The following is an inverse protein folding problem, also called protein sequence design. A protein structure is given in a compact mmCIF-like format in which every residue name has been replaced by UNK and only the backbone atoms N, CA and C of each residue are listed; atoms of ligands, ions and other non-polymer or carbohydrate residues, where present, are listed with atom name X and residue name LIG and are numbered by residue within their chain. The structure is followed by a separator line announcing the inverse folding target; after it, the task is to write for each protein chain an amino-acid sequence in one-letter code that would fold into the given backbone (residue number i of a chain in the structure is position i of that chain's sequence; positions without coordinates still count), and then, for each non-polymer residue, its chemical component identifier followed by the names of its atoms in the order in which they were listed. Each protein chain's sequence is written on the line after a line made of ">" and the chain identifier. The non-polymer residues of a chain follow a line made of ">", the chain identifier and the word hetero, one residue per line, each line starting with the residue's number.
data_IF_977355271685
#
_entry.id   IF_977355271685
#
_cell.length_a   1.000
_cell.length_b   1.000
_cell.length_c   1.000
_cell.angle_alpha   90.00
_cell.angle_beta   90.00
_cell.angle_gamma   90.00
#
_symmetry.space_group_name_H-M   'P 1'
#
loop_
_entity.id
_entity.type
_entity.pdbx_description
1 polymer ?
#
# COMPACT_ATOMS: atom_id res chain seq x y z
N UNK A 1 -1.64 8.67 -20.80
CA UNK A 1 -1.32 7.85 -19.96
C UNK A 1 -1.76 6.84 -19.94
N UNK A 2 -1.28 5.19 -19.83
CA UNK A 2 -1.96 4.01 -19.51
C UNK A 2 -2.78 3.84 -19.05
N UNK A 3 -3.44 2.89 -19.00
CA UNK A 3 -4.57 2.57 -18.02
C UNK A 3 -3.81 2.19 -16.35
N UNK A 4 -2.91 1.38 -16.56
CA UNK A 4 -1.91 0.69 -15.25
C UNK A 4 -1.25 2.32 -14.75
N UNK A 5 -1.05 3.08 -15.89
CA UNK A 5 -0.55 4.35 -15.07
C UNK A 5 -1.08 5.29 -14.19
N UNK A 6 -3.01 4.84 -14.72
CA UNK A 6 -3.95 5.98 -14.10
C UNK A 6 -4.14 5.38 -12.45
N UNK A 7 -3.91 3.65 -13.20
CA UNK A 7 -4.98 3.50 -11.49
C UNK A 7 -3.25 3.09 -10.45
N UNK A 8 -2.49 3.13 -11.15
CA UNK A 8 -1.12 3.39 -10.50
C UNK A 8 -1.14 4.59 -9.43
N UNK A 9 -1.61 5.70 -10.36
CA UNK A 9 -1.42 7.03 -9.90
C UNK A 9 -2.75 7.03 -8.65
N UNK A 10 -4.12 6.60 -8.85
CA UNK A 10 -4.70 7.15 -8.02
C UNK A 10 -4.61 6.00 -6.72
N UNK A 11 -3.75 4.74 -6.87
CA UNK A 11 -3.46 4.67 -5.56
C UNK A 11 -2.67 4.98 -5.13
N UNK A 12 -1.37 5.45 -5.28
CA UNK A 12 -0.31 6.60 -5.12
C UNK A 12 -1.01 7.52 -4.17
N UNK A 13 -1.17 8.42 -5.32
CA UNK A 13 -1.91 9.86 -4.60
C UNK A 13 -2.85 9.39 -3.47
N UNK A 14 -3.77 8.56 -3.21
CA UNK A 14 -4.27 8.48 -1.60
C UNK A 14 -3.58 7.64 -0.87
N UNK A 15 -2.58 6.70 -1.03
CA UNK A 15 -1.74 6.61 -0.20
C UNK A 15 -0.76 7.58 0.32
N UNK A 16 -0.22 8.14 -0.19
CA UNK A 16 0.53 9.70 -0.16
C UNK A 16 -0.34 10.56 0.99
N UNK A 17 -1.59 10.98 0.50
CA UNK A 17 -2.43 11.53 1.78
C UNK A 17 -2.58 10.73 3.03
N UNK A 18 -3.28 9.43 2.84
CA UNK A 18 -3.10 8.55 4.48
C UNK A 18 -1.80 8.42 4.90
N UNK A 19 -0.75 8.15 4.58
CA UNK A 19 0.53 8.38 5.23
C UNK A 19 0.82 9.23 5.75
N UNK A 20 0.16 10.67 5.25
CA UNK A 20 0.58 11.29 5.99
C UNK A 20 -0.49 12.41 6.74
N UNK A 21 -1.58 11.44 7.33
CA UNK A 21 -2.82 11.85 7.75
C UNK A 21 -3.41 12.91 7.20
N UNK A 22 -3.86 13.03 5.92
CA UNK A 22 -4.85 14.26 5.54
C UNK A 22 -6.22 13.46 5.17
N UNK A 23 -7.06 14.39 5.25
CA UNK A 23 -7.97 14.31 4.79
C UNK A 23 -8.04 14.88 3.50
N UNK A 24 -9.40 14.36 2.04
CA UNK A 24 -9.17 15.02 1.13
C UNK A 24 -9.31 16.47 0.99
N UNK A 25 -9.81 16.97 1.82
CA UNK A 25 -9.98 18.60 2.22
C UNK A 25 -8.41 18.92 1.79
N UNK A 26 -7.79 18.77 3.29
CA UNK A 26 -6.97 18.92 3.73
C UNK A 26 -5.64 19.23 2.41
N UNK A 27 -5.69 17.95 1.51
CA UNK A 27 -4.82 17.99 0.09
C UNK A 27 -5.07 18.85 -0.52
N UNK A 28 -6.56 19.20 -0.94
CA UNK A 28 -6.88 20.17 -1.96
C UNK A 28 -6.27 21.31 -1.18
N UNK A 29 -6.63 21.97 -0.32
CA UNK A 29 -6.54 23.14 0.24
C UNK A 29 -4.48 23.07 0.09
N UNK A 30 -3.49 22.22 -0.02
CA UNK A 30 -2.34 21.96 -0.27
C UNK A 30 -2.31 22.18 -1.62
N UNK A 31 -3.14 21.69 -2.42
CA UNK A 31 -2.60 21.94 -3.72
C UNK A 31 -3.63 23.22 -4.35
N UNK A 32 -4.43 24.01 -3.43
CA UNK A 32 -5.49 25.00 -3.60
C UNK A 32 -6.34 24.69 -4.80
N UNK A 33 -7.01 23.68 -4.23
CA UNK A 33 -7.97 23.18 -5.22
C UNK A 33 -9.00 22.56 -4.56
N UNK A 34 -10.67 22.45 -5.04
CA UNK A 34 -11.84 21.84 -4.44
C UNK A 34 -11.46 20.63 -4.08
N UNK A 35 -11.82 20.12 -3.21
CA UNK A 35 -11.94 18.98 -2.37
C UNK A 35 -12.59 17.86 -3.21
N UNK A 36 -14.04 18.22 -4.44
CA UNK A 36 -14.55 17.35 -5.58
C UNK A 36 -13.16 17.43 -6.57
N UNK A 37 -12.09 18.31 -6.77
CA UNK A 37 -11.10 17.76 -7.83
C UNK A 37 -10.60 16.27 -7.35
N UNK A 38 -9.75 16.67 -5.66
CA UNK A 38 -9.26 15.19 -5.45
C UNK A 38 -9.81 14.18 -5.95
N UNK A 39 -11.19 14.29 -5.23
CA UNK A 39 -12.00 12.71 -4.79
C UNK A 39 -12.11 12.45 -6.85
N UNK A 40 -11.88 13.40 -7.42
CA UNK A 40 -12.74 12.98 -8.86
C UNK A 40 -11.04 11.94 -9.71
N UNK A 41 -9.72 13.24 -9.13
CA UNK A 41 -8.75 12.02 -9.62
C UNK A 41 -8.43 11.18 -8.70
N UNK A 42 -8.60 10.52 -7.30
CA UNK A 42 -8.74 9.34 -6.36
C UNK A 42 -9.77 8.13 -6.87
N UNK A 43 -10.75 8.79 -8.01
CA UNK A 43 -11.96 7.60 -8.43
C UNK A 43 -11.59 7.80 -9.65
N UNK A 44 -10.64 8.17 -10.55
CA UNK A 44 -10.22 7.87 -11.92
C UNK A 44 -11.23 8.82 -12.69
N UNK A 45 -12.66 9.09 -12.29
CA UNK A 45 -13.39 9.91 -13.13
C UNK A 45 -12.86 11.31 -13.48
N UNK A 46 -11.42 11.93 -13.16
CA UNK A 46 -10.67 12.63 -14.26
C UNK A 46 -9.36 12.17 -14.31
N UNK A 47 -8.39 12.15 -15.24
CA UNK A 47 -7.06 12.04 -15.39
C UNK A 47 -6.28 13.47 -14.59
N UNK A 48 -5.05 13.31 -14.24
CA UNK A 48 -4.29 14.01 -13.79
C UNK A 48 -3.79 14.84 -14.96
N UNK A 49 -3.64 16.01 -15.53
CA UNK A 49 -2.75 16.52 -16.44
C UNK A 49 -1.09 16.95 -15.37
N UNK A 50 -0.30 17.30 -16.54
CA UNK A 50 1.21 17.11 -15.78
C UNK A 50 1.48 18.48 -14.31
N UNK A 51 0.03 19.78 -14.52
CA UNK A 51 0.39 20.84 -13.36
C UNK A 51 0.24 19.87 -12.16
N UNK A 52 -1.13 19.17 -12.38
CA UNK A 52 -1.19 17.76 -10.88
C UNK A 52 -0.14 16.64 -10.75
N UNK A 53 0.46 16.73 -11.47
CA UNK A 53 1.72 15.29 -11.47
C UNK A 53 2.70 16.26 -10.79
N UNK A 54 2.98 17.46 -11.47
CA UNK A 54 3.95 18.70 -10.98
C UNK A 54 3.68 18.82 -9.35
N UNK A 55 3.11 19.39 -9.15
CA UNK A 55 2.30 19.83 -7.86
C UNK A 55 2.21 19.18 -6.44
N UNK A 56 1.85 17.42 -7.04
CA UNK A 56 1.33 15.99 -6.21
C UNK A 56 2.85 15.90 -5.91
N UNK A 57 3.75 15.97 -6.80
CA UNK A 57 5.48 15.50 -6.71
C UNK A 57 5.95 16.73 -5.63
N UNK A 58 5.63 17.89 -5.55
CA UNK A 58 6.17 18.52 -5.14
C UNK A 58 5.81 18.18 -3.48
N UNK A 59 4.28 18.51 -2.87
CA UNK A 59 3.72 17.72 -2.04
C UNK A 59 3.90 16.71 -1.03
N UNK A 60 4.14 15.89 -2.13
CA UNK A 60 4.19 14.46 -1.62
C UNK A 60 5.58 14.55 -1.51
N UNK A 61 6.38 14.79 -2.16
CA UNK A 61 7.88 14.68 -2.13
C UNK A 61 8.49 13.57 -2.93
N UNK A 62 7.98 13.21 -3.77
CA UNK A 62 8.18 12.23 -4.60
C UNK A 62 8.51 12.74 -6.38
N UNK A 63 9.19 11.55 -7.29
CA UNK A 63 9.12 12.00 -8.62
C UNK A 63 8.01 11.46 -9.07
N UNK A 64 7.68 12.30 -10.07
CA UNK A 64 6.41 12.09 -10.84
C UNK A 64 6.51 10.63 -11.68
N UNK A 65 8.03 9.95 -12.15
CA UNK A 65 7.88 8.65 -11.98
C UNK A 65 7.35 7.69 -11.14
N UNK A 66 7.50 7.99 -9.54
CA UNK A 66 6.90 6.98 -8.70
C UNK A 66 5.55 7.06 -8.61
N UNK A 67 4.78 8.46 -8.88
CA UNK A 67 3.05 8.92 -8.46
C UNK A 67 2.50 8.09 -9.60
N UNK A 68 3.29 7.76 -10.62
CA UNK A 68 2.91 6.47 -11.76
C UNK A 68 2.84 5.54 -12.04
N UNK A 69 3.83 4.95 -10.84
CA UNK A 69 4.74 3.94 -10.83
C UNK A 69 5.68 3.08 -11.91
N UNK A 70 6.14 4.18 -12.60
CA UNK A 70 7.44 3.99 -13.48
C UNK A 70 8.88 4.19 -12.56
N UNK A 71 8.76 4.25 -11.69
CA UNK A 71 10.00 3.94 -11.06
C UNK A 71 10.38 2.43 -10.78
N UNK A 72 11.30 1.85 -11.05
CA UNK A 72 11.71 0.47 -10.73
C UNK A 72 12.20 -0.23 -9.90
N UNK A 73 12.00 0.01 -8.45
CA UNK A 73 12.47 -0.21 -7.34
C UNK A 73 11.87 -0.18 -6.39
N UNK A 74 10.44 0.09 -5.94
CA UNK A 74 9.99 0.15 -4.68
C UNK A 74 8.56 0.04 -4.63
N UNK A 75 7.86 0.07 -6.19
CA UNK A 75 6.34 0.27 -6.05
C UNK A 75 5.90 -0.90 -6.45
N UNK A 76 5.99 -2.17 -6.81
CA UNK A 76 5.58 -3.28 -7.29
C UNK A 76 4.71 -3.85 -6.25
N UNK A 77 5.04 -3.60 -4.99
CA UNK A 77 4.51 -4.18 -3.52
C UNK A 77 3.36 -3.55 -3.24
N UNK A 78 3.62 -2.04 -3.38
CA UNK A 78 2.48 -1.22 -3.06
C UNK A 78 1.16 -1.55 -3.55
N UNK A 79 1.55 -1.69 -4.98
CA UNK A 79 -0.03 -1.94 -6.07
C UNK A 79 -0.28 -3.48 -5.29
N UNK A 80 0.41 -3.81 -4.95
CA UNK A 80 -0.18 -5.71 -4.45
C UNK A 80 -0.80 -5.50 -3.08
N UNK A 81 -0.42 -4.67 -2.54
CA UNK A 81 -1.05 -4.72 -1.10
C UNK A 81 -1.82 -3.98 -1.16
N UNK A 82 -2.23 -2.20 -1.40
CA UNK A 82 -2.96 -1.76 -0.99
C UNK A 82 -4.65 -2.16 -2.44
N UNK A 83 -4.02 -2.52 -3.31
CA UNK A 83 -5.17 -2.47 -4.74
C UNK A 83 -6.16 -3.93 -4.49
N UNK A 84 -5.79 -5.03 -3.36
CA UNK A 84 -6.62 -6.25 -3.82
C UNK A 84 -7.22 -6.97 -2.65
N UNK A 85 -6.46 -5.95 -0.98
CA UNK A 85 -6.74 -6.17 0.57
C UNK A 85 -8.11 -5.23 0.57
N UNK A 86 -9.40 -4.90 0.51
CA UNK A 86 -9.89 -4.41 1.55
C UNK A 86 -9.38 -4.20 2.82
N UNK A 87 -8.86 -3.29 3.06
CA UNK A 87 -8.08 -2.63 4.47
C UNK A 87 -9.00 -3.01 5.96
N UNK A 88 -8.66 -4.36 6.31
CA UNK A 88 -9.37 -4.60 7.50
C UNK A 88 -8.15 -3.92 8.62
N UNK A 89 -8.94 -3.47 9.46
CA UNK A 89 -7.82 -2.55 10.43
C UNK A 89 -6.67 -4.17 11.09
N UNK A 90 -7.29 -5.13 11.26
CA UNK A 90 -6.55 -6.15 11.10
C UNK A 90 -5.36 -6.72 10.66
N UNK A 91 -5.18 -5.87 9.44
CA UNK A 91 -3.68 -5.89 8.66
C UNK A 91 -3.16 -4.97 9.15
N UNK A 92 -3.37 -3.60 9.42
CA UNK A 92 -1.88 -2.84 9.82
C UNK A 92 -1.81 -3.29 11.53
N UNK A 93 -2.67 -4.02 12.23
CA UNK A 93 -2.08 -4.61 13.38
C UNK A 93 -0.85 -5.47 13.21
N UNK A 94 -1.03 -6.57 12.31
CA UNK A 94 -0.08 -7.54 11.71
C UNK A 94 1.04 -6.81 11.55
N UNK A 95 1.24 -5.50 10.25
CA UNK A 95 2.30 -5.31 10.25
C UNK A 95 3.43 -4.69 11.33
N UNK A 96 2.62 -3.36 12.10
CA UNK A 96 3.30 -3.18 13.40
C UNK A 96 3.86 -4.21 14.64
N UNK A 97 2.72 -5.55 14.58
CA UNK A 97 3.20 -6.19 15.44
C UNK A 97 4.43 -7.07 13.93
N UNK A 98 4.66 -7.28 13.24
CA UNK A 98 5.88 -8.05 12.78
C UNK A 98 7.03 -6.98 12.63
N UNK A 99 6.64 -6.06 12.68
CA UNK A 99 8.14 -4.37 12.59
C UNK A 99 8.56 -4.61 14.14
N UNK A 100 8.24 -4.84 14.89
CA UNK A 100 7.75 -4.87 16.54
C UNK A 100 8.82 -6.34 17.01
N UNK A 101 9.08 -7.11 15.89
CA UNK A 101 9.46 -8.52 16.18
C UNK A 101 10.40 -8.67 14.64
N UNK A 102 11.29 -7.96 14.80
CA UNK A 102 12.49 -7.99 13.33
C UNK A 102 12.82 -9.59 13.16
N UNK A 103 13.02 -10.34 14.36
CA UNK A 103 13.58 -12.05 13.92
C UNK A 103 12.08 -12.33 13.33
N UNK A 104 11.28 -12.52 14.00
CA UNK A 104 10.22 -13.15 12.94
C UNK A 104 9.82 -12.77 11.48
N UNK A 105 9.89 -11.44 11.37
CA UNK A 105 9.72 -10.82 10.28
C UNK A 105 11.27 -11.55 9.14
N UNK A 106 11.84 -11.09 9.89
CA UNK A 106 12.97 -12.25 8.63
C UNK A 106 13.17 -13.77 8.52
N UNK A 107 12.34 -14.09 9.21
CA UNK A 107 11.96 -15.48 8.68
C UNK A 107 10.60 -16.08 8.46
N UNK A 108 10.17 -15.01 7.96
CA UNK A 108 9.05 -15.15 7.03
C UNK A 108 10.05 -14.87 5.98
N UNK A 109 10.24 -13.95 5.82
CA UNK A 109 11.06 -13.15 4.55
C UNK A 109 12.15 -14.69 4.02
N UNK A 110 12.77 -15.29 5.00
CA UNK A 110 13.12 -16.49 4.11
C UNK A 110 12.53 -17.29 3.96
N UNK A 111 11.02 -17.05 4.55
CA UNK A 111 9.81 -18.62 4.24
C UNK A 111 9.44 -18.23 2.65
N UNK A 112 9.33 -17.09 2.11
CA UNK A 112 9.38 -16.49 0.98
C UNK A 112 10.15 -16.93 -0.26
N UNK A 113 11.24 -17.21 -0.06
CA UNK A 113 12.82 -17.72 -0.32
C UNK A 113 12.52 -19.32 -0.70
N UNK A 114 11.77 -19.83 -0.10
CA UNK A 114 11.97 -21.48 -0.07
C UNK A 114 11.15 -22.10 -1.20
N UNK A 115 11.97 -23.33 -1.38
CA UNK A 115 10.63 -23.86 -2.32
C UNK A 115 9.25 -24.25 -2.52
N UNK A 116 8.39 -24.27 -3.28
CA UNK A 116 7.07 -24.17 -3.45
C UNK A 116 6.55 -25.22 -1.84
N UNK A 117 6.84 -26.16 -2.50
CA UNK A 117 6.62 -27.68 -1.36
C UNK A 117 6.77 -27.60 -0.07
N UNK A 118 8.24 -27.06 0.43
CA UNK A 118 8.65 -27.13 2.02
C UNK A 118 7.47 -25.44 2.19
N UNK A 119 7.73 -24.86 1.51
CA UNK A 119 7.05 -23.86 2.12
C UNK A 119 5.73 -24.13 2.22
N UNK A 120 4.77 -24.41 1.43
CA UNK A 120 3.46 -24.93 1.98
C UNK A 120 3.36 -25.64 2.89
N UNK A 121 3.93 -26.55 3.09
CA UNK A 121 4.02 -27.34 4.44
C UNK A 121 4.84 -26.37 5.66
N UNK A 122 5.54 -25.27 5.86
CA UNK A 122 5.61 -24.79 6.64
C UNK A 122 4.42 -23.86 7.37
N UNK A 123 4.16 -23.83 6.19
CA UNK A 123 2.84 -22.94 6.24
C UNK A 123 1.78 -23.35 6.91
N UNK A 124 1.22 -24.98 6.66
CA UNK A 124 0.44 -25.26 7.18
C UNK A 124 0.71 -26.34 8.45
N UNK A 125 1.95 -26.11 8.62
CA UNK A 125 2.50 -26.12 10.22
C UNK A 125 2.22 -25.16 11.26
N UNK A 126 2.85 -23.92 10.49
CA UNK A 126 2.30 -22.90 11.26
C UNK A 126 1.08 -22.38 11.92
N UNK A 127 0.12 -22.63 11.06
CA UNK A 127 -1.22 -22.41 11.22
C UNK A 127 -1.98 -23.82 11.84
N UNK A 128 -1.59 -24.95 12.27
CA UNK A 128 -1.54 -25.48 13.08
C UNK A 128 -1.45 -25.49 14.18
N UNK A 129 -0.31 -24.94 14.51
CA UNK A 129 0.28 -24.39 15.96
C UNK A 129 -0.79 -23.00 16.31
N UNK A 130 -0.69 -22.19 15.68
CA UNK A 130 -1.44 -21.00 16.30
C UNK A 130 -2.95 -21.47 16.55
N UNK A 131 -3.67 -22.47 15.66
CA UNK A 131 -4.90 -22.55 16.07
C UNK A 131 -4.98 -23.30 17.22
N UNK A 132 -3.98 -24.45 17.47
CA UNK A 132 -4.08 -25.39 18.74
C UNK A 132 -3.93 -24.22 19.94
N UNK A 133 -2.62 -23.41 19.59
CA UNK A 133 -2.75 -22.64 21.15
C UNK A 133 -3.79 -21.59 21.19
N UNK A 134 -4.34 -20.99 20.44
CA UNK A 134 -5.92 -20.18 20.92
C UNK A 134 -6.78 -21.31 21.00
N UNK A 135 -7.27 -22.29 20.85
CA UNK A 135 -8.17 -23.05 21.43
C UNK A 135 -8.00 -23.86 22.63
N UNK A 136 -6.66 -23.82 23.19
CA UNK A 136 -6.16 -23.80 24.70
C UNK A 136 -6.55 -23.15 25.54
N UNK A 137 -6.70 -21.61 25.20
CA UNK A 137 -7.54 -20.47 26.35
C UNK A 137 -8.59 -20.21 26.12
N UNK A 138 -9.63 -21.50 25.43
CA UNK A 138 -10.76 -21.51 25.71
C UNK A 138 -11.55 -22.83 26.47
#
# INVERSE_FOLDING_TARGET
>A
MSMKELERFQMNMKYYREKNNWSQERLADLLNVSRSVITRLESGEQEPDLSYLLSLSEVFQVSIGHLIGKDNQTNQYLYEVYGKYETEESFLHIIDYLVKQPKMASMLQQLLLAKTKDRKLIEDILVSVVEKATKISE
#
